data_IF_316070350443
#
_entry.id   IF_316070350443
#
_cell.length_a   1.000
_cell.length_b   1.000
_cell.length_c   1.000
_cell.angle_alpha   90.00
_cell.angle_beta   90.00
_cell.angle_gamma   90.00
#
_symmetry.space_group_name_H-M   'P 1'
#
loop_
_entity.id
_entity.type
_entity.pdbx_description
1 polymer ?
#
# COMPACT_ATOMS: atom_id res chain seq x y z
N UNK A 1 14.25 13.98 17.02
CA UNK A 1 13.14 14.34 15.16
C UNK A 1 13.90 13.16 14.57
N UNK A 2 12.95 12.37 14.28
CA UNK A 2 12.94 11.38 12.87
C UNK A 2 13.57 12.44 11.51
N UNK A 3 14.17 11.92 10.92
CA UNK A 3 15.33 12.05 9.96
C UNK A 3 14.58 11.82 8.39
N UNK A 4 13.91 12.69 7.77
CA UNK A 4 13.78 12.38 6.24
C UNK A 4 14.71 12.20 5.47
N UNK A 5 14.76 11.03 4.88
CA UNK A 5 15.59 10.74 3.36
C UNK A 5 15.45 11.32 2.94
N UNK A 6 14.23 11.71 2.13
CA UNK A 6 13.43 12.57 0.79
C UNK A 6 12.08 11.66 0.20
N UNK A 7 11.79 12.61 -0.97
CA UNK A 7 10.04 12.24 -0.93
C UNK A 7 10.43 11.61 -2.81
N UNK A 8 9.40 11.05 -3.03
CA UNK A 8 9.12 10.91 -4.24
C UNK A 8 8.32 11.23 -5.82
N UNK A 9 8.14 12.76 -4.99
CA UNK A 9 7.37 14.10 -5.67
C UNK A 9 5.65 13.81 -5.65
N UNK A 10 5.60 14.42 -6.87
CA UNK A 10 3.43 13.81 -6.78
C UNK A 10 3.04 13.66 -7.90
N UNK A 11 3.71 13.04 -8.64
CA UNK A 11 3.53 12.06 -10.04
C UNK A 11 4.85 10.97 -10.22
N UNK A 12 3.91 9.92 -10.82
CA UNK A 12 4.31 9.00 -11.07
C UNK A 12 5.68 9.25 -12.48
N UNK A 13 5.65 10.13 -13.03
CA UNK A 13 6.93 10.78 -13.73
C UNK A 13 8.30 11.47 -12.34
N UNK A 14 7.99 11.81 -11.83
CA UNK A 14 8.93 12.42 -10.86
C UNK A 14 9.41 11.08 -10.09
N UNK A 15 8.28 10.04 -9.26
CA UNK A 15 8.73 9.90 -8.67
C UNK A 15 9.63 8.44 -9.61
N UNK A 16 9.69 8.23 -10.93
CA UNK A 16 10.31 7.33 -11.51
C UNK A 16 11.96 8.22 -11.93
N UNK A 17 11.54 9.22 -12.41
CA UNK A 17 12.78 10.48 -12.42
C UNK A 17 13.80 10.03 -11.29
N UNK A 18 13.02 9.98 -10.03
CA UNK A 18 13.61 10.26 -8.91
C UNK A 18 13.87 8.56 -8.19
N UNK A 19 14.06 7.71 -9.07
CA UNK A 19 14.22 6.39 -8.81
C UNK A 19 13.33 5.83 -7.70
N UNK A 20 12.42 6.18 -7.48
CA UNK A 20 11.29 5.51 -6.54
C UNK A 20 10.50 4.01 -7.14
N UNK A 21 10.46 3.17 -6.29
CA UNK A 21 9.42 1.90 -6.50
C UNK A 21 8.20 2.33 -6.60
N UNK A 22 7.24 1.65 -6.96
CA UNK A 22 5.79 1.78 -6.85
C UNK A 22 5.41 0.31 -5.99
N UNK A 23 5.00 0.46 -4.86
CA UNK A 23 4.32 -0.47 -3.39
C UNK A 23 3.11 -0.79 -3.81
N UNK A 24 2.31 -2.34 -4.29
CA UNK A 24 1.23 -2.50 -4.85
C UNK A 24 0.88 -2.86 -3.55
N UNK A 25 1.41 -2.91 -2.63
CA UNK A 25 0.94 -3.06 -1.03
C UNK A 25 -0.03 -1.90 -0.92
N UNK A 26 0.54 -0.92 -0.33
CA UNK A 26 0.45 0.17 -0.18
C UNK A 26 0.00 0.96 -0.85
N UNK A 27 -0.28 1.09 -2.00
CA UNK A 27 -0.24 1.96 -3.18
C UNK A 27 0.43 3.21 -3.17
N UNK A 28 1.89 3.06 -2.75
CA UNK A 28 2.50 4.39 -2.58
C UNK A 28 3.73 4.17 -3.55
N UNK A 29 4.18 5.54 -3.88
CA UNK A 29 5.54 5.42 -4.96
C UNK A 29 6.71 5.73 -3.60
N UNK A 30 7.53 4.73 -2.99
CA UNK A 30 8.27 4.86 -1.79
C UNK A 30 10.16 4.68 -2.60
N UNK A 31 10.99 5.43 -1.66
CA UNK A 31 12.44 5.45 -2.07
C UNK A 31 12.72 4.11 -1.68
N UNK A 32 13.90 3.69 -2.41
CA UNK A 32 14.48 2.39 -2.43
C UNK A 32 14.82 1.70 -1.54
N UNK A 33 14.96 2.72 0.09
CA UNK A 33 15.21 2.58 0.73
C UNK A 33 14.05 1.93 2.04
N UNK A 34 13.13 2.53 1.69
CA UNK A 34 12.25 1.88 2.05
C UNK A 34 11.01 1.12 1.75
N UNK A 35 11.27 0.54 0.20
CA UNK A 35 10.55 -0.24 -0.46
C UNK A 35 11.34 -1.67 0.19
N UNK A 36 9.68 -2.32 0.41
CA UNK A 36 10.48 -4.44 0.20
C UNK A 36 10.07 -4.89 -0.68
N UNK A 37 10.73 -5.09 -1.92
CA UNK A 37 10.35 -5.75 -2.92
C UNK A 37 9.88 -7.66 -2.49
N UNK A 38 10.55 -8.37 -1.15
CA UNK A 38 10.13 -9.33 -1.09
C UNK A 38 8.76 -9.53 -1.11
N UNK A 39 8.22 -8.42 0.13
CA UNK A 39 7.25 -8.31 0.40
C UNK A 39 5.96 -8.20 -0.35
N UNK A 40 6.59 -7.02 -1.28
CA UNK A 40 5.64 -7.17 -2.22
C UNK A 40 5.08 -8.27 -3.38
N UNK A 41 6.36 -9.10 -3.68
CA UNK A 41 6.44 -10.38 -4.07
C UNK A 41 5.28 -11.29 -3.46
N UNK A 42 5.72 -11.48 -2.33
CA UNK A 42 4.79 -12.17 -1.28
C UNK A 42 3.52 -11.76 -1.48
N UNK A 43 2.86 -10.79 -1.40
CA UNK A 43 1.21 -10.00 -1.30
C UNK A 43 1.28 -10.53 -3.03
N UNK A 44 1.97 -10.08 -3.93
CA UNK A 44 1.52 -10.76 -5.41
C UNK A 44 0.98 -11.99 -5.38
N UNK A 45 2.23 -12.85 -5.09
CA UNK A 45 1.52 -14.19 -5.44
C UNK A 45 0.64 -14.80 -4.51
N UNK A 46 0.62 -14.61 -3.37
CA UNK A 46 -0.27 -15.51 -2.52
C UNK A 46 -1.96 -14.91 -2.58
N UNK A 47 -2.50 -14.02 -3.29
CA UNK A 47 -3.60 -13.84 -3.38
C UNK A 47 -4.11 -13.19 -4.53
N UNK A 48 -3.80 -12.80 -5.49
CA UNK A 48 -4.05 -12.58 -7.16
C UNK A 48 -5.24 -11.58 -6.88
N UNK A 49 -4.78 -10.28 -6.23
CA UNK A 49 -5.72 -9.77 -6.36
C UNK A 49 -6.85 -8.91 -7.86
N UNK A 50 -7.71 -8.18 -7.92
CA UNK A 50 -8.31 -7.73 -9.15
C UNK A 50 -7.96 -6.24 -9.06
N UNK A 51 -8.21 -5.67 -9.79
CA UNK A 51 -8.10 -3.59 -9.34
C UNK A 51 -9.03 -3.62 -10.54
N UNK A 52 -9.99 -2.60 -10.41
CA UNK A 52 -10.72 -1.98 -11.06
C UNK A 52 -10.73 -0.69 -11.52
N UNK A 53 -11.14 -0.01 -12.56
CA UNK A 53 -11.44 1.11 -13.29
C UNK A 53 -12.44 2.15 -12.40
N UNK A 54 -13.34 1.34 -11.63
CA UNK A 54 -14.77 2.03 -11.49
C UNK A 54 -15.24 0.86 -9.77
N UNK A 55 -15.95 1.41 -9.17
CA UNK A 55 -16.82 0.63 -8.09
C UNK A 55 -17.90 -0.37 -8.33
N UNK A 56 -18.01 -0.84 -9.15
CA UNK A 56 -18.89 -1.79 -10.07
C UNK A 56 -17.73 -2.99 -10.29
N UNK A 57 -17.07 -3.03 -10.38
CA UNK A 57 -16.13 -3.70 -11.02
C UNK A 57 -16.09 -4.67 -12.32
N UNK A 58 -16.32 -2.99 -13.36
CA UNK A 58 -16.79 -3.92 -14.88
C UNK A 58 -15.56 -3.41 -15.95
N UNK A 59 -14.76 -3.02 -15.24
CA UNK A 59 -13.51 -2.55 -15.98
C UNK A 59 -12.45 -3.02 -14.95
N UNK A 60 -11.93 -4.25 -15.22
CA UNK A 60 -10.65 -4.57 -14.81
C UNK A 60 -9.50 -4.25 -15.16
N UNK A 61 -8.34 -3.85 -15.00
CA UNK A 61 -7.15 -3.22 -15.39
C UNK A 61 -6.20 -4.49 -14.59
N UNK A 62 -5.49 -5.12 -15.80
CA UNK A 62 -4.28 -6.11 -15.23
C UNK A 62 -3.18 -5.54 -14.40
N UNK A 63 -2.39 -6.57 -13.57
CA UNK A 63 -1.80 -6.53 -12.55
C UNK A 63 -0.32 -5.58 -13.55
N UNK A 64 -0.59 -5.83 -14.49
CA UNK A 64 1.02 -4.91 -15.24
C UNK A 64 0.87 -3.65 -15.43
N UNK A 65 -0.37 -3.36 -15.69
CA UNK A 65 -0.94 -1.96 -15.40
C UNK A 65 -0.81 -1.52 -13.79
N UNK A 66 -1.26 -2.04 -12.78
CA UNK A 66 -1.45 -1.73 -11.67
C UNK A 66 -0.37 -1.19 -11.24
N UNK A 67 1.09 -1.97 -11.10
CA UNK A 67 1.96 -1.97 -10.98
C UNK A 67 2.68 -1.13 -11.66
N UNK A 68 2.65 0.01 -12.91
CA UNK A 68 2.67 1.16 -13.05
C UNK A 68 2.72 2.08 -12.12
N UNK A 69 1.49 2.14 -10.79
CA UNK A 69 0.84 3.12 -9.90
C UNK A 69 0.43 4.34 -10.68
N UNK A 70 0.01 4.54 -11.96
CA UNK A 70 -0.31 5.81 -12.57
C UNK A 70 -1.48 6.24 -11.72
N UNK A 71 -2.58 5.57 -11.50
CA UNK A 71 -4.08 6.37 -11.31
C UNK A 71 -4.88 5.20 -10.21
N UNK A 72 -5.80 6.01 -9.38
CA UNK A 72 -6.34 5.78 -8.14
C UNK A 72 -6.99 4.26 -8.91
N UNK A 73 -7.45 2.98 -8.09
CA UNK A 73 -8.06 2.33 -8.36
C UNK A 73 -9.38 1.15 -7.76
N UNK A 74 -10.35 1.08 -7.35
CA UNK A 74 -10.81 0.13 -6.81
C UNK A 74 -10.81 -0.93 -6.94
N UNK A 75 -10.92 -2.00 -5.46
CA UNK A 75 -10.43 -2.77 -4.88
C UNK A 75 -11.31 -3.82 -4.36
N UNK A 76 -11.46 -4.96 -3.90
CA UNK A 76 -12.49 -5.87 -2.99
C UNK A 76 -11.80 -5.48 -1.52
N UNK A 77 -12.67 -5.43 -0.76
CA UNK A 77 -12.55 -5.85 0.59
C UNK A 77 -12.15 -6.41 1.31
N UNK A 78 -11.39 -7.72 0.35
CA UNK A 78 -10.50 -9.09 1.18
C UNK A 78 -9.48 -7.96 0.91
N UNK A 79 -8.93 -7.40 -0.16
CA UNK A 79 -7.78 -6.50 -0.45
C UNK A 79 -7.77 -5.64 1.04
N UNK A 80 -8.25 -4.74 1.07
CA UNK A 80 -8.33 -4.20 1.78
C UNK A 80 -7.69 -4.48 3.19
N UNK A 81 -8.52 -5.44 3.55
CA UNK A 81 -7.98 -6.49 4.78
C UNK A 81 -7.01 -6.88 4.81
N UNK A 82 -6.69 -7.57 3.76
CA UNK A 82 -5.41 -8.10 3.55
C UNK A 82 -4.21 -6.95 3.67
N UNK A 83 -4.07 -6.11 3.02
CA UNK A 83 -3.07 -5.07 2.49
C UNK A 83 -2.63 -4.40 4.66
N UNK A 84 -3.85 -4.51 5.38
CA UNK A 84 -3.91 -4.02 6.66
C UNK A 84 -2.96 -4.71 6.98
N UNK A 85 -2.97 -6.20 6.88
CA UNK A 85 -2.04 -6.98 7.44
C UNK A 85 -0.50 -6.73 6.96
N UNK A 86 -0.35 -6.73 6.00
CA UNK A 86 0.70 -6.21 5.11
C UNK A 86 1.43 -5.40 5.42
N UNK A 87 1.17 -4.26 5.53
CA UNK A 87 1.16 -2.61 6.01
C UNK A 87 1.87 -2.79 7.19
N UNK A 88 1.26 -3.62 8.46
CA UNK A 88 1.82 -4.11 9.45
C UNK A 88 3.17 -5.19 9.40
N UNK A 89 3.56 -6.36 8.40
CA UNK A 89 3.96 -6.82 7.88
C UNK A 89 5.47 -5.87 7.62
N UNK A 90 5.02 -4.92 6.67
CA UNK A 90 6.64 -4.03 6.18
C UNK A 90 6.88 -3.31 7.06
N UNK A 91 5.85 -3.05 8.43
CA UNK A 91 6.43 -1.91 9.40
C UNK A 91 7.25 -2.90 10.28
N UNK A 92 7.03 -3.93 10.54
CA UNK A 92 7.49 -4.96 11.72
C UNK A 92 8.78 -5.16 11.16
N UNK A 93 8.99 -5.44 9.66
CA UNK A 93 10.06 -5.94 8.84
C UNK A 93 11.50 -4.59 9.33
N UNK A 94 10.75 -3.56 8.94
CA UNK A 94 11.66 -2.50 8.77
C UNK A 94 12.23 -2.45 9.86
N UNK A 95 11.55 -2.25 10.76
CA UNK A 95 12.04 -2.11 12.34
C UNK A 95 12.66 -2.93 13.21
N UNK A 96 12.21 -4.12 12.60
CA UNK A 96 13.33 -5.34 13.32
C UNK A 96 14.56 -5.43 12.58
N UNK A 97 14.82 -4.82 11.19
CA UNK A 97 16.06 -4.58 10.28
C UNK A 97 16.92 -3.32 10.72
N UNK A 98 15.93 -2.55 11.33
CA UNK A 98 16.69 -0.85 11.36
C UNK A 98 16.47 -0.08 10.39
N UNK A 99 15.74 -0.94 9.56
CA UNK A 99 15.37 0.06 7.80
C UNK A 99 14.23 1.42 8.10
N UNK A 100 14.46 2.34 7.02
CA UNK A 100 13.27 3.28 7.33
C UNK A 100 12.34 2.32 7.33
N UNK A 101 11.18 3.90 7.14
CA UNK A 101 9.69 2.78 6.78
C UNK A 101 8.85 4.05 6.11
N UNK A 102 7.84 4.13 5.34
CA UNK A 102 7.23 5.40 4.37
C UNK A 102 6.39 6.23 5.89
N UNK A 103 6.27 7.33 5.69
CA UNK A 103 5.24 7.86 5.95
C UNK A 103 3.97 7.47 6.00
N UNK A 104 3.67 6.52 5.18
CA UNK A 104 1.98 6.15 5.05
C UNK A 104 2.20 4.84 6.01
N UNK A 105 3.04 4.02 5.83
CA UNK A 105 3.06 2.70 6.74
C UNK A 105 3.57 2.91 8.21
N UNK A 106 4.32 4.08 8.27
CA UNK A 106 4.82 4.33 9.76
C UNK A 106 3.90 5.24 10.50
N UNK A 107 2.66 5.63 9.74
CA UNK A 107 1.42 6.34 10.65
C UNK A 107 1.04 5.61 11.47
N UNK A 108 0.62 6.58 12.53
CA UNK A 108 0.38 5.52 13.83
C UNK A 108 -1.16 5.62 13.65
N UNK A 109 -1.95 6.27 13.06
CA UNK A 109 -3.13 6.35 12.50
C UNK A 109 -3.57 5.44 11.33
N UNK A 110 -2.54 5.37 10.88
CA UNK A 110 -2.53 4.54 9.58
C UNK A 110 -2.61 2.50 10.17
N UNK A 111 -1.77 2.32 10.95
CA UNK A 111 -1.69 1.31 12.00
C UNK A 111 -3.42 0.77 12.64
N UNK A 112 -3.64 2.48 13.54
CA UNK A 112 -4.75 2.45 13.71
C UNK A 112 -6.40 2.24 13.26
N UNK A 113 -6.55 2.86 11.91
CA UNK A 113 -7.26 2.39 11.13
C UNK A 113 -7.53 0.98 10.87
N UNK A 114 -5.93 0.49 10.33
CA UNK A 114 -5.95 -1.50 9.82
C UNK A 114 -6.54 -1.98 10.82
N UNK A 115 -6.67 -1.84 12.58
CA UNK A 115 -6.97 -2.69 13.67
C UNK A 115 -8.36 -2.20 13.59
N UNK A 116 -8.63 -1.27 13.28
CA UNK A 116 -10.69 -0.67 13.33
C UNK A 116 -10.96 -1.70 12.46
N UNK A 117 -10.70 -1.65 11.15
CA UNK A 117 -11.41 -2.31 9.86
C UNK A 117 -11.57 -3.65 10.09
N UNK A 118 -10.24 -4.45 10.58
CA UNK A 118 -10.51 -5.39 10.85
C UNK A 118 -11.45 -5.83 12.40
N UNK A 119 -11.36 -5.31 13.50
CA UNK A 119 -12.32 -5.66 14.12
C UNK A 119 -13.64 -5.27 13.87
N UNK A 120 -13.94 -4.25 12.87
CA UNK A 120 -15.00 -3.68 12.06
C UNK A 120 -15.96 -4.98 11.12
N UNK A 121 -14.91 -5.43 10.67
CA UNK A 121 -15.50 -6.88 9.82
C UNK A 121 -15.73 -7.76 10.56
N UNK A 122 -15.11 -8.13 12.03
CA UNK A 122 -16.05 -8.98 12.78
C UNK A 122 -17.53 -9.23 12.96
N UNK A 123 -18.10 -7.62 12.54
CA UNK A 123 -19.28 -7.80 13.02
C UNK A 123 -20.48 -7.04 11.56
N UNK A 124 -19.38 -7.30 10.68
CA UNK A 124 -19.69 -6.26 9.44
C UNK A 124 -20.59 -7.46 8.49
N UNK A 125 -21.99 -7.38 7.94
CA UNK A 125 -22.53 -8.19 7.05
C UNK A 125 -21.81 -7.82 5.76
N UNK A 126 -21.01 -6.86 5.37
CA UNK A 126 -20.62 -6.92 4.21
C UNK A 126 -19.77 -8.13 3.81
N UNK A 127 -20.17 -8.63 2.14
CA UNK A 127 -19.01 -10.01 1.39
C UNK A 127 -17.66 -9.15 1.58
N UNK A 128 -16.62 -9.71 2.05
CA UNK A 128 -15.13 -9.21 2.14
C UNK A 128 -15.15 -9.32 0.22
N UNK A 129 -15.76 -9.89 -0.19
CA UNK A 129 -15.18 -9.74 -2.17
C UNK A 129 -15.98 -8.88 -2.50
N UNK A 130 -16.72 -7.55 -1.88
CA UNK A 130 -17.53 -6.68 -2.43
C UNK A 130 -15.91 -5.62 -2.73
N UNK A 131 -16.47 -5.13 -3.98
CA UNK A 131 -15.76 -3.86 -4.60
C UNK A 131 -16.07 -2.66 -4.20
N UNK A 132 -15.66 -2.49 -2.73
CA UNK A 132 -16.14 -1.24 -2.14
C UNK A 132 -14.90 -0.61 -1.55
N UNK A 133 -14.03 -0.68 -1.97
CA UNK A 133 -12.88 0.52 -1.33
C UNK A 133 -12.17 0.91 -3.11
N UNK A 134 -11.58 2.27 -2.56
CA UNK A 134 -11.18 3.12 -3.29
C UNK A 134 -9.40 2.99 -2.54
N UNK A 135 -8.74 3.00 -3.78
CA UNK A 135 -7.41 2.82 -3.31
C UNK A 135 -6.80 3.78 -4.22
N UNK A 136 -6.44 4.62 -3.16
CA UNK A 136 -5.54 6.36 -3.91
C UNK A 136 -4.16 5.66 -3.93
N UNK A 137 -3.37 6.68 -5.03
CA UNK A 137 -1.89 6.37 -5.46
C UNK A 137 -1.56 7.63 -4.40
N UNK A 138 -0.03 7.22 -3.71
CA UNK A 138 0.10 8.31 -2.13
C UNK A 138 1.91 8.15 -2.60
N UNK A 139 2.27 9.32 -2.26
CA UNK A 139 4.03 9.84 -2.52
C UNK A 139 4.25 10.08 -1.06
N UNK A 140 4.44 9.26 0.00
CA UNK A 140 5.08 9.01 1.64
C UNK A 140 6.69 9.56 1.23
N UNK A 141 6.87 10.25 2.35
CA UNK A 141 8.27 10.18 3.02
C UNK A 141 8.84 9.75 3.40
N UNK A 142 10.17 9.12 3.37
CA UNK A 142 10.58 7.74 4.22
C UNK A 142 11.38 8.46 5.54
N UNK A 143 11.52 7.92 6.87
CA UNK A 143 11.92 8.05 7.86
C UNK A 143 12.61 7.24 8.53
N UNK A 144 13.58 7.61 9.20
CA UNK A 144 14.20 6.86 10.12
C UNK A 144 13.49 5.86 11.11
N UNK A 145 13.77 5.14 11.86
CA UNK A 145 13.33 4.83 13.52
C UNK A 145 14.11 5.83 14.01
N UNK A 146 14.12 6.48 14.83
CA UNK A 146 14.85 7.44 16.05
C UNK A 146 14.31 6.91 16.98
#
# INVERSE_FOLDING_TARGET
>A
MRKVLGDCGDSPAQARQRGCKFDTISFTWSLPACFNAELVDDFRRQYGFRYFEDRGGTVEVPYEIVALGERDLHASWEEHLIHCIYTWRKFHNSWSLGLPVDSYVGSLNHTHHCGEQWIEQLYSPLDIYSINTLILVKYPTCVTNG
#
